data_IF_033817416820
#
_entry.id   IF_033817416820
#
_cell.length_a   1.000
_cell.length_b   1.000
_cell.length_c   1.000
_cell.angle_alpha   90.00
_cell.angle_beta   90.00
_cell.angle_gamma   90.00
#
_symmetry.space_group_name_H-M   'P 1'
#
loop_
_entity.id
_entity.type
_entity.pdbx_description
1 polymer ?
#
# COMPACT_ATOMS: atom_id res chain seq x y z
N UNK A 1 9.28 -19.01 -19.36
CA UNK A 1 8.86 -18.57 -18.53
C UNK A 1 9.20 -16.78 -18.62
N UNK A 2 8.58 -15.79 -19.45
CA UNK A 2 9.64 -14.57 -19.67
C UNK A 2 8.45 -13.45 -18.48
N UNK A 3 9.23 -12.86 -17.29
CA UNK A 3 8.75 -12.29 -16.23
C UNK A 3 8.51 -10.75 -17.00
N UNK A 4 7.43 -9.98 -17.14
CA UNK A 4 7.89 -8.53 -17.87
C UNK A 4 7.67 -7.37 -16.84
N UNK A 5 9.04 -7.60 -16.14
CA UNK A 5 9.47 -6.42 -14.78
C UNK A 5 10.54 -5.83 -15.57
N UNK A 6 10.57 -4.45 -15.19
CA UNK A 6 12.04 -3.54 -15.64
C UNK A 6 13.02 -4.17 -14.34
N UNK A 7 14.14 -4.61 -15.05
CA UNK A 7 15.02 -4.98 -14.07
C UNK A 7 15.69 -4.22 -13.42
N UNK A 8 15.93 -2.74 -13.82
CA UNK A 8 16.69 -1.76 -13.56
C UNK A 8 15.71 -1.02 -12.25
N UNK A 9 14.61 -1.29 -12.20
CA UNK A 9 13.32 -0.81 -11.38
C UNK A 9 13.39 -1.54 -10.04
N UNK A 10 13.71 -3.18 -10.39
CA UNK A 10 14.00 -4.35 -9.14
C UNK A 10 15.54 -4.39 -8.59
N UNK A 11 15.99 -3.73 -9.56
CA UNK A 11 17.07 -3.78 -8.79
C UNK A 11 17.73 -2.62 -8.41
N UNK A 12 16.92 -1.32 -8.31
CA UNK A 12 16.80 -0.13 -7.61
C UNK A 12 16.05 -0.37 -6.03
N UNK A 13 14.90 -0.98 -6.13
CA UNK A 13 14.20 -1.61 -5.31
C UNK A 13 14.90 -2.50 -3.98
N UNK A 14 15.98 -3.10 -4.45
CA UNK A 14 16.72 -4.15 -3.69
C UNK A 14 17.74 -3.40 -3.01
N UNK A 15 18.51 -2.59 -3.66
CA UNK A 15 19.55 -1.70 -3.83
C UNK A 15 19.04 -0.39 -1.83
N UNK A 16 17.76 0.17 -2.41
CA UNK A 16 16.79 0.54 -1.50
C UNK A 16 16.93 0.02 -0.07
N UNK A 17 16.10 -0.82 -0.31
CA UNK A 17 16.04 -2.16 0.75
C UNK A 17 17.30 -2.19 1.97
N UNK A 18 18.50 -2.65 0.92
CA UNK A 18 19.42 -2.90 1.70
C UNK A 18 20.15 -1.77 2.81
N UNK A 19 20.01 -0.90 1.76
CA UNK A 19 20.09 1.04 2.09
C UNK A 19 19.32 0.88 3.83
N UNK A 20 18.02 0.89 3.65
CA UNK A 20 17.26 0.65 4.85
C UNK A 20 17.73 -0.34 5.82
N UNK A 21 17.81 -1.33 5.82
CA UNK A 21 18.10 -2.50 6.38
C UNK A 21 19.71 -2.09 7.37
N UNK A 22 20.83 -1.38 6.68
CA UNK A 22 21.65 -1.07 7.02
C UNK A 22 21.46 0.14 8.08
N UNK A 23 20.86 0.89 7.92
CA UNK A 23 20.36 2.20 8.92
C UNK A 23 19.48 1.50 9.52
N UNK A 24 18.41 0.87 9.96
CA UNK A 24 18.33 0.09 11.07
C UNK A 24 18.95 -0.84 12.03
N UNK A 25 19.52 -1.52 11.61
CA UNK A 25 20.68 -2.31 11.76
C UNK A 25 21.24 -0.98 13.05
N UNK A 26 21.78 -0.03 12.26
CA UNK A 26 22.93 1.14 13.66
C UNK A 26 21.61 1.90 14.30
N UNK A 27 20.39 1.93 14.23
CA UNK A 27 19.38 2.76 15.24
C UNK A 27 18.64 2.05 15.86
N UNK A 28 18.04 1.33 15.63
CA UNK A 28 17.30 0.18 16.63
C UNK A 28 18.14 -1.15 16.86
N UNK A 29 18.41 -1.29 18.25
CA UNK A 29 19.48 -2.02 19.11
C UNK A 29 18.65 -3.45 19.20
N UNK A 30 17.32 -3.54 18.68
CA UNK A 30 16.49 -4.93 18.68
C UNK A 30 15.65 -4.81 17.62
N UNK A 31 16.14 -5.13 16.33
CA UNK A 31 14.74 -5.29 15.72
C UNK A 31 14.05 -7.04 15.56
N UNK A 32 13.21 -7.20 16.52
CA UNK A 32 12.83 -8.48 16.74
C UNK A 32 11.73 -8.84 15.17
N UNK A 33 12.05 -10.01 14.82
CA UNK A 33 11.12 -10.34 13.43
C UNK A 33 9.48 -10.25 14.12
N UNK A 34 8.87 -9.06 13.13
CA UNK A 34 7.38 -9.19 13.75
C UNK A 34 7.06 -10.40 12.44
N UNK A 35 6.09 -11.11 12.75
CA UNK A 35 5.68 -11.77 11.93
C UNK A 35 4.53 -11.15 10.58
N UNK A 36 5.07 -10.70 9.67
CA UNK A 36 4.77 -10.33 8.35
C UNK A 36 3.31 -10.82 7.64
N UNK A 37 2.24 -10.73 8.35
CA UNK A 37 1.04 -10.88 7.73
C UNK A 37 0.30 -9.94 7.10
N UNK A 38 -0.75 -9.85 6.30
CA UNK A 38 -1.33 -8.79 5.12
C UNK A 38 -1.87 -7.43 6.16
N UNK A 39 -2.39 -8.16 7.92
CA UNK A 39 -3.03 -7.18 8.69
C UNK A 39 -2.08 -6.53 9.00
N UNK A 40 -0.73 -6.94 9.55
CA UNK A 40 0.33 -5.78 9.84
C UNK A 40 0.90 -5.24 8.64
N UNK A 41 1.27 -5.37 7.74
CA UNK A 41 1.17 -4.37 6.24
C UNK A 41 0.15 -3.12 6.26
N UNK A 42 -0.94 -3.66 6.07
CA UNK A 42 -1.76 -2.99 5.60
C UNK A 42 -1.97 -1.68 7.31
N UNK A 43 -1.94 -2.33 8.30
CA UNK A 43 -1.44 -1.30 9.02
C UNK A 43 -0.38 -0.40 9.87
N UNK A 44 0.28 -0.48 9.07
CA UNK A 44 1.84 0.00 8.85
C UNK A 44 1.51 1.37 7.76
N UNK A 45 0.93 0.66 6.76
CA UNK A 45 0.86 1.71 5.34
C UNK A 45 -0.12 2.79 5.66
N UNK A 46 -1.09 1.76 6.31
CA UNK A 46 -2.50 3.13 7.03
C UNK A 46 -1.66 4.16 7.51
N UNK A 47 -0.70 3.85 9.00
CA UNK A 47 -0.08 5.01 10.12
C UNK A 47 0.82 6.00 8.95
N UNK A 48 1.26 5.43 8.11
CA UNK A 48 2.02 6.30 7.36
C UNK A 48 0.85 7.55 6.40
N UNK A 49 0.05 6.69 5.70
CA UNK A 49 -0.67 7.39 4.60
C UNK A 49 -2.22 7.65 5.01
N UNK A 50 -2.53 7.84 6.04
CA UNK A 50 -3.54 7.92 6.39
C UNK A 50 -4.22 9.06 5.74
N UNK A 51 -3.25 10.26 5.66
CA UNK A 51 -4.16 11.45 4.97
C UNK A 51 -4.94 11.47 3.61
N UNK A 52 -4.08 10.33 3.19
CA UNK A 52 -4.11 10.17 1.36
C UNK A 52 -5.22 8.86 1.47
N UNK A 53 -6.35 8.89 1.92
CA UNK A 53 -7.49 7.85 2.21
C UNK A 53 -8.43 8.12 1.52
N UNK A 54 -9.13 7.07 0.69
CA UNK A 54 -10.37 7.24 0.19
C UNK A 54 -11.63 6.07 0.67
N UNK A 55 -12.76 6.49 0.94
CA UNK A 55 -13.92 5.61 1.28
C UNK A 55 -14.72 5.41 -0.26
N UNK A 56 -15.62 4.31 -0.26
CA UNK A 56 -16.66 4.18 -1.47
C UNK A 56 -18.13 4.99 -0.60
N UNK A 57 -18.22 5.83 -1.43
CA UNK A 57 -19.75 6.19 -1.15
C UNK A 57 -20.71 5.52 -1.49
N UNK A 58 -21.50 5.26 -0.61
CA UNK A 58 -23.24 4.23 -1.28
C UNK A 58 -24.38 4.90 -2.24
N UNK A 59 -24.19 6.33 -2.05
CA UNK A 59 -24.93 7.27 -2.78
C UNK A 59 -24.63 7.62 -3.98
N UNK A 60 -22.87 7.97 -4.17
CA UNK A 60 -22.64 8.34 -5.02
C UNK A 60 -22.71 7.03 -6.44
N UNK A 61 -21.74 6.13 -5.83
CA UNK A 61 -21.12 5.07 -6.38
C UNK A 61 -20.26 5.06 -6.72
N UNK A 62 -19.42 6.09 -6.34
CA UNK A 62 -17.99 6.76 -6.10
C UNK A 62 -17.22 6.66 -5.22
N UNK A 63 -15.47 6.86 -5.14
CA UNK A 63 -15.07 7.10 -4.11
C UNK A 63 -14.60 8.30 -3.87
N UNK A 64 -14.12 8.60 -2.53
CA UNK A 64 -14.21 10.35 -1.97
C UNK A 64 -13.09 10.60 -1.07
N UNK A 65 -12.31 11.10 -1.30
CA UNK A 65 -11.63 11.30 -0.27
C UNK A 65 -11.93 11.69 1.13
N UNK A 66 -11.32 11.05 2.10
CA UNK A 66 -11.54 11.26 3.55
C UNK A 66 -11.40 12.26 3.84
N UNK A 67 -10.74 13.29 3.95
CA UNK A 67 -10.44 14.41 4.18
C UNK A 67 -10.55 15.55 3.78
N UNK A 68 -10.97 15.55 2.08
CA UNK A 68 -11.59 16.77 1.05
C UNK A 68 -12.68 16.80 0.75
N UNK A 69 -13.49 15.32 0.78
CA UNK A 69 -14.47 14.92 0.27
C UNK A 69 -14.26 14.79 -1.62
N UNK A 70 -13.67 14.85 -2.31
CA UNK A 70 -13.04 14.73 -3.63
C UNK A 70 -13.55 13.55 -4.31
N UNK A 71 -14.14 13.67 -5.54
CA UNK A 71 -14.92 12.13 -5.82
C UNK A 71 -13.16 12.11 -6.62
N UNK A 72 -12.84 10.54 -6.63
CA UNK A 72 -11.75 9.99 -6.94
C UNK A 72 -11.93 9.00 -7.86
N UNK A 73 -11.24 8.41 -8.37
CA UNK A 73 -11.10 6.58 -9.29
C UNK A 73 -10.06 6.15 -9.21
N UNK A 74 -10.53 4.48 -8.90
CA UNK A 74 -9.21 4.04 -9.29
C UNK A 74 -8.57 3.83 -10.55
N UNK A 75 -7.36 4.03 -10.67
CA UNK A 75 -6.74 3.95 -12.16
C UNK A 75 -6.72 2.52 -12.87
N UNK A 76 -7.44 2.42 -14.31
CA UNK A 76 -7.34 0.77 -14.58
C UNK A 76 -6.49 0.05 -14.61
N UNK A 77 -4.96 0.54 -14.63
CA UNK A 77 -3.97 -0.28 -14.13
C UNK A 77 -3.74 -0.85 -12.60
N UNK A 78 -4.69 -0.26 -11.90
CA UNK A 78 -4.65 -1.04 -10.45
C UNK A 78 -5.09 -2.29 -10.51
N UNK A 79 -4.35 -3.05 -9.31
CA UNK A 79 -5.47 -3.87 -8.99
C UNK A 79 -6.23 -4.26 -7.86
N UNK A 80 -7.09 -3.66 -8.06
CA UNK A 80 -8.19 -3.39 -6.63
C UNK A 80 -8.71 -4.71 -6.35
N UNK A 81 -9.25 -5.42 -5.30
CA UNK A 81 -9.91 -6.53 -4.92
C UNK A 81 -11.68 -6.18 -4.85
N UNK A 82 -12.02 -6.12 -6.06
CA UNK A 82 -13.47 -6.03 -5.76
C UNK A 82 -14.30 -6.62 -5.26
N UNK A 83 -14.51 -6.50 -4.19
CA UNK A 83 -15.79 -7.02 -3.06
C UNK A 83 -17.04 -6.26 -4.08
N UNK A 84 -17.35 -7.67 -4.47
CA UNK A 84 -18.94 -6.96 -5.09
C UNK A 84 -19.92 -6.48 -3.99
N UNK A 85 -20.37 -5.37 -3.79
CA UNK A 85 -21.29 -4.65 -2.65
C UNK A 85 -22.75 -5.98 -3.39
N UNK A 86 -22.97 -6.88 -2.29
CA UNK A 86 -24.44 -7.34 -2.59
C UNK A 86 -24.95 -6.45 -1.32
N UNK A 87 -26.21 -5.94 -2.32
CA UNK A 87 -27.37 -5.05 -1.50
C UNK A 87 -28.13 -6.41 -1.33
N UNK A 88 -28.38 -6.78 0.46
CA UNK A 88 -29.33 -7.32 0.92
C UNK A 88 -30.52 -6.30 1.14
#
# INVERSE_FOLDING_TARGET
MNVFIQHRSMKRARDIRDQLVGLMRRVRSSSQPTQVTPVVIRKAITTGYFYHVAHFSKCGGMYETVQKSQTVTIHPQSCPQQKTYHPG
#
